data_IF_621517167705
#
_entry.id   IF_621517167705
#
_cell.length_a   1.000
_cell.length_b   1.000
_cell.length_c   1.000
_cell.angle_alpha   90.00
_cell.angle_beta   90.00
_cell.angle_gamma   90.00
#
_symmetry.space_group_name_H-M   'P 1'
#
loop_
_entity.id
_entity.type
_entity.pdbx_description
1 polymer ?
#
# COMPACT_ATOMS: atom_id res chain seq x y z
N UNK A 1 3.06 16.69 6.97
CA UNK A 1 3.96 17.38 6.27
C UNK A 1 4.83 18.17 6.33
N UNK A 2 4.93 19.51 7.32
CA UNK A 2 5.64 19.81 7.86
C UNK A 2 6.90 19.29 8.41
N UNK A 3 6.72 18.43 9.68
CA UNK A 3 6.97 17.27 10.65
C UNK A 3 7.90 16.70 9.78
N UNK A 4 7.93 15.76 8.49
CA UNK A 4 8.24 14.31 7.72
C UNK A 4 9.64 15.52 6.75
N UNK A 5 9.44 16.51 6.44
CA UNK A 5 9.94 17.88 5.44
C UNK A 5 11.11 18.37 6.03
N UNK A 6 10.87 18.51 7.70
CA UNK A 6 12.24 18.93 8.16
C UNK A 6 13.19 17.91 8.93
N UNK A 7 12.76 17.07 9.19
CA UNK A 7 13.16 16.15 9.54
C UNK A 7 14.28 15.11 8.62
N UNK A 8 13.64 15.02 7.36
CA UNK A 8 14.22 14.54 6.25
C UNK A 8 15.44 15.79 5.84
N UNK A 9 15.33 17.21 5.69
CA UNK A 9 16.12 18.19 5.64
C UNK A 9 17.26 18.22 6.80
N UNK A 10 16.53 17.87 7.88
CA UNK A 10 18.22 17.82 8.99
C UNK A 10 18.70 16.85 8.94
N UNK A 11 18.61 15.72 8.73
CA UNK A 11 19.39 14.40 8.05
C UNK A 11 19.87 14.54 7.09
N UNK A 12 19.76 15.12 6.02
CA UNK A 12 20.47 15.10 4.52
C UNK A 12 21.88 16.53 4.67
N UNK A 13 21.24 17.34 5.77
CA UNK A 13 22.72 18.40 6.29
C UNK A 13 23.14 17.83 6.70
N UNK A 14 23.15 16.70 8.02
CA UNK A 14 23.87 16.02 8.92
C UNK A 14 24.88 15.10 7.90
N UNK A 15 24.37 14.43 7.55
CA UNK A 15 24.29 13.58 6.09
C UNK A 15 24.71 13.71 4.48
N UNK A 16 25.16 14.69 4.08
CA UNK A 16 25.15 14.83 2.93
C UNK A 16 25.24 13.76 1.33
N UNK A 17 25.65 13.02 2.07
CA UNK A 17 25.84 12.09 1.40
C UNK A 17 24.61 10.90 1.24
N UNK A 18 23.79 11.00 2.19
CA UNK A 18 22.68 10.19 2.05
C UNK A 18 21.69 10.40 0.90
N UNK A 19 20.69 9.70 0.19
CA UNK A 19 20.02 10.01 -0.83
C UNK A 19 18.28 9.67 0.64
N UNK A 20 17.60 10.76 0.59
CA UNK A 20 16.53 10.66 0.87
C UNK A 20 15.24 11.21 0.36
N UNK A 21 14.58 10.01 0.18
CA UNK A 21 13.52 10.57 -0.51
C UNK A 21 11.97 9.78 0.14
N UNK A 22 11.29 11.15 1.40
CA UNK A 22 10.48 10.52 1.87
C UNK A 22 9.26 10.45 0.82
N UNK A 23 8.65 9.57 0.99
CA UNK A 23 7.39 8.74 0.74
C UNK A 23 6.41 9.21 1.63
N UNK A 24 5.07 10.24 1.10
CA UNK A 24 4.28 10.65 1.72
C UNK A 24 3.00 10.24 1.21
N UNK A 25 2.24 9.19 2.34
CA UNK A 25 0.80 8.72 2.07
C UNK A 25 -0.73 9.19 2.50
N UNK A 26 -1.70 9.22 1.54
CA UNK A 26 -2.58 9.57 2.05
C UNK A 26 -3.62 8.01 1.62
N UNK A 27 -4.16 8.32 3.63
CA UNK A 27 -4.94 7.31 3.74
C UNK A 27 -6.59 7.37 3.28
N UNK A 28 -7.10 5.79 2.92
CA UNK A 28 -8.21 6.20 2.93
C UNK A 28 -9.59 6.88 1.95
N UNK A 29 -8.37 6.98 0.92
CA UNK A 29 -8.97 7.99 -0.73
C UNK A 29 -9.97 6.93 -1.20
N UNK A 30 -10.94 7.46 -1.52
CA UNK A 30 -11.88 6.56 -2.47
C UNK A 30 -11.97 7.41 -3.76
N UNK A 31 -11.37 8.73 -3.80
CA UNK A 31 -12.14 9.21 -5.28
C UNK A 31 -10.80 10.35 -5.61
N UNK A 32 -10.43 10.58 -6.71
CA UNK A 32 -9.38 11.20 -7.23
C UNK A 32 -9.34 12.73 -7.28
N UNK A 33 -10.22 13.82 -6.84
CA UNK A 33 -10.39 14.56 -6.45
C UNK A 33 -10.04 14.90 -4.90
N UNK A 34 -10.66 13.76 -4.24
CA UNK A 34 -10.24 13.72 -2.56
C UNK A 34 -8.56 13.84 -2.14
N UNK A 35 -7.57 12.59 -3.29
CA UNK A 35 -6.76 12.27 -3.17
C UNK A 35 -5.69 13.64 -3.74
N UNK A 36 -6.33 14.14 -5.04
CA UNK A 36 -5.86 15.86 -5.45
C UNK A 36 -5.95 16.89 -4.37
N UNK A 37 -6.59 16.99 -3.52
CA UNK A 37 -7.04 18.50 -2.33
C UNK A 37 -6.56 18.10 -1.44
N UNK A 38 -5.82 17.02 -1.08
CA UNK A 38 -4.83 16.50 -0.01
C UNK A 38 -3.57 16.35 -0.51
N UNK A 39 -3.18 16.13 -1.42
CA UNK A 39 -1.80 15.87 -2.15
C UNK A 39 -1.61 17.64 -2.42
N UNK A 40 -2.63 18.21 -2.54
CA UNK A 40 -2.21 20.14 -3.29
C UNK A 40 -2.41 20.83 -1.68
N UNK A 41 -2.40 20.63 -0.94
CA UNK A 41 -2.13 20.87 0.52
C UNK A 41 -0.29 20.57 1.15
N UNK A 42 -0.36 19.29 0.92
CA UNK A 42 0.77 18.38 1.36
C UNK A 42 2.24 19.16 0.27
N UNK A 43 1.74 18.97 -0.72
CA UNK A 43 2.91 19.78 -1.99
C UNK A 43 2.97 21.37 -1.33
N UNK A 44 1.93 22.37 -1.20
CA UNK A 44 2.43 23.52 -0.60
C UNK A 44 3.08 23.59 0.33
N UNK A 45 2.89 22.82 1.36
CA UNK A 45 3.98 22.96 2.84
C UNK A 45 5.08 22.67 2.25
N UNK A 46 5.09 20.97 1.51
CA UNK A 46 6.61 20.48 1.38
C UNK A 46 7.32 21.86 0.32
N UNK A 47 7.14 22.06 -0.56
CA UNK A 47 7.84 22.56 -1.29
C UNK A 47 8.33 24.59 -0.56
N UNK A 48 7.19 24.58 -0.29
CA UNK A 48 7.07 26.19 1.03
C UNK A 48 8.59 25.98 2.32
N UNK A 49 8.55 24.61 3.18
CA UNK A 49 9.96 23.90 3.91
C UNK A 49 10.93 23.73 2.71
N UNK A 50 10.64 23.36 2.06
CA UNK A 50 12.02 23.11 1.22
C UNK A 50 12.83 24.38 0.48
N UNK A 51 11.60 25.28 0.11
CA UNK A 51 12.76 26.18 -0.92
C UNK A 51 12.70 27.19 0.46
N UNK A 52 12.49 27.21 1.98
CA UNK A 52 12.86 28.38 2.84
C UNK A 52 14.54 27.60 3.39
N UNK A 53 14.56 26.16 3.12
CA UNK A 53 15.74 25.67 3.40
C UNK A 53 16.90 26.16 2.78
N UNK A 54 16.69 26.45 1.36
CA UNK A 54 17.31 26.46 0.62
C UNK A 54 18.29 25.39 -0.12
N UNK A 55 17.85 24.09 0.29
CA UNK A 55 18.56 22.71 -0.23
C UNK A 55 17.62 21.93 -0.67
N UNK A 56 17.77 21.13 -1.77
CA UNK A 56 17.46 20.87 -2.87
C UNK A 56 16.64 18.82 -1.84
N UNK A 57 15.16 18.96 -1.62
CA UNK A 57 15.32 17.39 -1.27
C UNK A 57 13.68 17.09 -2.08
N UNK A 58 13.62 15.57 -2.79
CA UNK A 58 13.06 15.02 -3.48
C UNK A 58 11.90 14.46 -2.51
N UNK A 59 10.43 14.68 -3.11
CA UNK A 59 9.39 13.92 -2.11
C UNK A 59 8.45 13.21 -3.01
N UNK A 60 8.11 12.32 -2.78
CA UNK A 60 7.21 11.69 -3.34
C UNK A 60 5.41 11.82 -2.75
N UNK A 61 4.14 12.12 -3.64
CA UNK A 61 2.79 11.65 -2.67
C UNK A 61 2.10 10.36 -3.48
N UNK A 62 1.90 9.91 -2.79
CA UNK A 62 1.10 8.68 -3.20
C UNK A 62 -0.24 8.39 -2.39
N UNK A 63 -0.73 7.17 -2.16
CA UNK A 63 -1.90 6.61 -1.98
C UNK A 63 -2.44 5.73 -0.97
N UNK A 64 -2.90 5.02 0.24
CA UNK A 64 -3.13 3.50 0.13
C UNK A 64 -4.48 2.94 -0.62
N UNK A 65 -4.07 2.53 -1.31
CA UNK A 65 -5.85 1.32 -1.93
C UNK A 65 -5.99 0.85 -1.05
N UNK A 66 -6.79 1.11 -0.03
CA UNK A 66 -7.83 0.57 0.59
C UNK A 66 -9.38 0.67 0.88
N UNK A 67 -10.09 1.32 0.18
CA UNK A 67 -11.47 1.20 -0.09
C UNK A 67 -11.45 0.47 -1.61
N UNK A 68 -12.99 -0.23 -1.45
CA UNK A 68 -12.85 -0.55 -2.81
C UNK A 68 -13.41 -0.06 -3.79
N UNK A 69 -13.80 1.02 -4.18
CA UNK A 69 -13.58 2.52 -4.87
C UNK A 69 -12.22 3.09 -5.44
N UNK A 70 -11.23 3.31 -4.86
CA UNK A 70 -10.51 3.08 -5.26
C UNK A 70 -9.98 2.12 -5.84
N UNK A 71 -9.72 0.98 -6.03
CA UNK A 71 -9.48 0.31 -6.61
C UNK A 71 -9.82 -0.09 -7.91
N UNK A 72 -11.18 0.13 -8.11
CA UNK A 72 -12.21 0.11 -9.29
C UNK A 72 -11.95 1.60 -10.03
N UNK A 73 -11.43 2.68 -9.83
CA UNK A 73 -11.36 3.63 -10.23
C UNK A 73 -9.37 4.07 -10.15
N UNK A 74 -8.87 2.75 -10.31
CA UNK A 74 -7.23 3.32 -9.88
C UNK A 74 -6.29 4.18 -10.85
N UNK A 75 -6.67 3.96 -12.13
CA UNK A 75 -6.49 4.34 -13.63
C UNK A 75 -6.56 5.94 -13.18
N UNK A 76 -7.97 6.16 -12.49
CA UNK A 76 -7.76 7.97 -12.38
C UNK A 76 -6.71 8.45 -11.07
N UNK A 77 -7.30 7.46 -10.08
CA UNK A 77 -6.28 7.76 -8.51
C UNK A 77 -4.34 8.04 -9.15
N UNK A 78 -3.84 7.35 -9.75
CA UNK A 78 -2.86 7.17 -10.84
C UNK A 78 -2.41 8.36 -11.26
N UNK A 79 -3.14 8.95 -11.78
CA UNK A 79 -2.89 10.15 -12.75
C UNK A 79 -2.31 11.22 -11.51
N UNK A 80 -2.58 11.11 -10.01
CA UNK A 80 -2.24 12.05 -9.21
C UNK A 80 -1.29 11.11 -7.98
N UNK A 81 -1.35 10.12 -7.79
CA UNK A 81 -0.59 9.56 -7.25
C UNK A 81 0.86 8.89 -7.67
N UNK A 82 1.66 8.87 -6.92
CA UNK A 82 3.60 8.51 -7.44
C UNK A 82 3.99 6.84 -7.34
N UNK A 83 2.95 6.74 -5.98
CA UNK A 83 2.64 4.84 -6.24
C UNK A 83 1.44 4.32 -5.13
N UNK A 84 1.20 3.37 -5.08
CA UNK A 84 0.06 2.92 -4.12
C UNK A 84 0.61 1.81 -3.10
N UNK A 85 -0.06 2.13 -1.94
CA UNK A 85 0.36 1.08 -0.91
C UNK A 85 -1.17 0.18 -0.57
N UNK A 86 -1.56 -0.91 -0.90
CA UNK A 86 -2.13 -1.68 -0.31
C UNK A 86 -2.68 -2.06 1.11
N UNK A 87 -3.71 -1.42 1.55
CA UNK A 87 -3.99 -1.72 3.12
C UNK A 87 -4.86 -2.51 2.88
N UNK A 88 -5.01 -3.29 2.94
CA UNK A 88 -5.58 -4.97 2.77
C UNK A 88 -6.02 -4.92 3.67
N UNK A 89 -5.76 -4.59 4.92
CA UNK A 89 -6.63 -4.96 6.14
C UNK A 89 -8.14 -4.07 6.52
N UNK A 90 -8.09 -2.73 5.79
CA UNK A 90 -9.57 -2.13 5.45
C UNK A 90 -10.30 -2.57 4.28
N UNK A 91 -9.18 -2.84 2.99
CA UNK A 91 -9.61 -3.35 1.94
C UNK A 91 -10.48 -4.71 2.10
N UNK A 92 -9.92 -5.20 2.93
CA UNK A 92 -10.84 -6.57 3.41
C UNK A 92 -11.69 -6.37 4.06
N UNK A 93 -12.38 -5.43 5.14
CA UNK A 93 -12.93 -5.32 6.03
C UNK A 93 -14.42 -4.86 4.72
N UNK A 94 -13.86 -4.06 3.90
CA UNK A 94 -14.75 -3.34 3.05
C UNK A 94 -15.40 -4.12 2.14
N UNK A 95 -14.34 -5.19 1.55
CA UNK A 95 -14.79 -5.87 0.64
C UNK A 95 -15.98 -7.17 1.17
N UNK A 96 -15.74 -7.61 2.31
CA UNK A 96 -16.63 -8.74 2.89
C UNK A 96 -17.63 -8.09 3.63
N UNK A 97 -17.89 -6.54 3.98
CA UNK A 97 -18.59 -6.29 5.01
C UNK A 97 -18.17 -6.79 6.07
N UNK A 98 -16.90 -6.73 6.79
CA UNK A 98 -16.73 -7.19 8.65
C UNK A 98 -16.26 -6.04 8.75
N UNK A 99 -16.37 -6.06 10.17
CA UNK A 99 -15.60 -5.05 11.19
C UNK A 99 -14.71 -6.17 11.87
N UNK A 100 -13.28 -6.19 11.21
CA UNK A 100 -12.24 -6.95 12.61
C UNK A 100 -12.53 -7.25 13.58
N UNK A 101 -13.30 -5.97 14.38
CA UNK A 101 -13.25 -6.59 15.78
C UNK A 101 -14.85 -6.97 16.17
N UNK A 102 -15.64 -7.16 15.62
CA UNK A 102 -16.82 -7.99 15.90
C UNK A 102 -16.84 -9.13 14.85
N UNK A 103 -16.28 -9.52 13.72
CA UNK A 103 -15.80 -10.77 13.10
C UNK A 103 -15.43 -11.60 13.82
N UNK A 104 -14.56 -11.43 15.05
CA UNK A 104 -14.38 -12.51 15.81
C UNK A 104 -15.12 -13.37 16.34
N UNK A 105 -16.90 -12.83 16.86
CA UNK A 105 -17.98 -13.46 17.44
C UNK A 105 -19.09 -14.68 16.29
N UNK A 106 -18.44 -14.15 15.12
CA UNK A 106 -18.99 -15.45 13.82
C UNK A 106 -18.09 -16.23 12.91
N UNK A 107 -17.21 -15.61 13.06
CA UNK A 107 -15.66 -16.32 11.99
C UNK A 107 -15.32 -17.83 12.67
N UNK A 108 -15.22 -18.37 13.29
CA UNK A 108 -15.50 -19.57 14.22
C UNK A 108 -16.04 -20.58 13.73
N UNK A 109 -17.94 -19.79 13.52
CA UNK A 109 -18.68 -21.36 13.10
C UNK A 109 -18.21 -21.14 11.52
N UNK A 110 -18.37 -19.91 10.91
CA UNK A 110 -17.83 -19.83 9.68
C UNK A 110 -16.82 -20.80 8.61
N UNK A 111 -15.61 -21.16 9.63
CA UNK A 111 -14.55 -22.28 9.99
C UNK A 111 -15.39 -23.68 10.06
N UNK A 112 -16.33 -23.88 11.54
CA UNK A 112 -16.65 -25.19 11.57
C UNK A 112 -17.82 -25.88 10.84
N UNK A 113 -18.34 -24.74 9.79
CA UNK A 113 -19.19 -24.97 8.50
C UNK A 113 -18.33 -24.84 7.29
N UNK A 114 -17.48 -24.84 7.09
CA UNK A 114 -16.60 -24.72 5.88
C UNK A 114 -17.40 -23.46 4.73
N UNK A 115 -18.18 -22.34 5.51
CA UNK A 115 -18.41 -21.25 4.70
C UNK A 115 -17.01 -20.75 4.19
N UNK A 116 -16.02 -20.64 4.87
CA UNK A 116 -14.34 -19.93 4.77
C UNK A 116 -13.63 -20.83 5.13
N UNK A 117 -12.49 -21.35 4.47
CA UNK A 117 -10.95 -22.10 4.63
C UNK A 117 -10.11 -21.59 4.88
N UNK A 118 -10.13 -20.34 5.36
CA UNK A 118 -9.03 -19.63 6.25
C UNK A 118 -9.58 -17.85 6.94
N UNK A 119 -8.63 -17.64 7.95
CA UNK A 119 -9.25 -16.12 8.02
C UNK A 119 -8.87 -15.22 7.44
N UNK A 120 -9.67 -14.60 6.55
CA UNK A 120 -9.22 -13.44 5.21
C UNK A 120 -8.49 -12.77 5.79
N UNK A 121 -8.26 -12.13 7.05
CA UNK A 121 -7.64 -10.74 7.81
C UNK A 121 -6.19 -11.14 7.68
N UNK A 122 -5.42 -12.72 7.81
CA UNK A 122 -4.28 -13.39 8.12
C UNK A 122 -4.39 -13.70 7.10
N UNK A 123 -4.52 -14.41 6.08
CA UNK A 123 -4.66 -14.76 4.38
C UNK A 123 -5.36 -14.20 3.56
N UNK A 124 -4.94 -13.17 2.65
CA UNK A 124 -4.78 -12.73 1.74
C UNK A 124 -6.68 -13.54 0.83
N UNK A 125 -7.73 -12.86 0.80
CA UNK A 125 -8.44 -13.47 -0.49
C UNK A 125 -8.35 -13.29 -1.30
N UNK A 126 -7.99 -14.10 -2.58
CA UNK A 126 -7.56 -13.94 -3.78
C UNK A 126 -8.76 -14.22 -4.75
N UNK A 127 -10.08 -14.60 -4.06
CA UNK A 127 -11.41 -14.41 -4.96
C UNK A 127 -12.12 -13.22 -4.89
N UNK A 128 -11.96 -12.67 -3.91
CA UNK A 128 -12.59 -11.16 -3.89
C UNK A 128 -11.58 -10.30 -3.61
N UNK A 129 -10.58 -9.79 -2.78
CA UNK A 129 -9.74 -8.81 -2.18
C UNK A 129 -8.76 -9.08 -2.84
N UNK A 130 -8.13 -9.95 -3.58
CA UNK A 130 -6.96 -10.04 -4.58
C UNK A 130 -7.68 -9.67 -6.03
N UNK A 131 -8.87 -9.73 -6.76
CA UNK A 131 -9.37 -9.55 -7.62
C UNK A 131 -9.39 -7.96 -7.70
N UNK A 132 -9.72 -7.48 -6.35
CA UNK A 132 -9.71 -5.67 -6.17
C UNK A 132 -8.02 -5.24 -6.09
N UNK A 133 -7.20 -6.14 -5.85
CA UNK A 133 -5.43 -5.70 -5.33
C UNK A 133 -5.37 -5.69 -7.06
N UNK A 134 -5.46 -6.75 -8.19
CA UNK A 134 -5.23 -6.93 -9.19
C UNK A 134 -5.68 -5.70 -10.02
N UNK A 135 -6.82 -5.78 -9.75
CA UNK A 135 -7.27 -4.18 -11.00
C UNK A 135 -6.40 -3.11 -10.85
N UNK A 136 -6.56 -2.95 -9.44
CA UNK A 136 -6.08 -1.69 -9.40
C UNK A 136 -4.52 -1.64 -9.78
N UNK A 137 -3.78 -2.73 -9.09
CA UNK A 137 -2.25 -2.81 -10.10
C UNK A 137 -2.41 -2.94 -11.64
N UNK A 138 -3.28 -2.99 -12.38
CA UNK A 138 -3.05 -3.38 -13.87
C UNK A 138 -4.05 -1.57 -14.35
N UNK A 139 -4.82 -1.15 -13.76
CA UNK A 139 -5.12 0.24 -13.69
C UNK A 139 -4.12 1.48 -13.74
N UNK A 140 -3.80 0.98 -12.31
CA UNK A 140 -2.61 2.14 -11.72
C UNK A 140 -1.42 2.11 -13.04
N UNK A 141 -0.80 1.09 -13.69
CA UNK A 141 0.42 0.90 -14.64
C UNK A 141 0.00 1.71 -16.07
N UNK A 142 -1.73 1.08 -16.26
CA UNK A 142 -1.96 1.75 -17.45
C UNK A 142 -1.69 3.10 -17.39
N UNK A 143 -2.21 4.03 -16.48
CA UNK A 143 -2.02 5.44 -16.62
C UNK A 143 -0.56 5.60 -15.90
N UNK A 144 -0.18 4.74 -15.38
CA UNK A 144 1.32 5.46 -14.88
C UNK A 144 2.50 4.11 -14.76
N UNK A 145 3.09 3.66 -15.82
CA UNK A 145 3.44 2.42 -16.10
C UNK A 145 4.75 2.08 -14.78
N UNK A 146 5.54 3.39 -14.73
CA UNK A 146 6.09 3.17 -13.06
C UNK A 146 5.86 3.32 -12.19
N UNK A 147 4.32 3.40 -11.86
CA UNK A 147 4.42 3.75 -10.44
C UNK A 147 5.11 2.34 -10.11
N UNK A 148 5.32 2.94 -8.52
CA UNK A 148 5.69 2.18 -7.48
C UNK A 148 4.31 1.66 -7.09
N UNK A 149 3.80 -0.29 -6.90
CA UNK A 149 3.25 -0.68 -5.92
C UNK A 149 3.94 -1.67 -4.87
N UNK A 150 2.72 -1.58 -3.85
CA UNK A 150 3.33 -2.38 -2.79
C UNK A 150 1.75 -2.66 -1.58
N UNK A 151 2.40 -3.45 -0.63
CA UNK A 151 1.19 -3.93 -0.38
C UNK A 151 1.72 -3.79 1.27
N UNK A 152 1.01 -3.35 2.09
CA UNK A 152 1.51 -3.03 3.81
C UNK A 152 0.27 -4.30 4.76
N UNK A 153 0.51 -4.13 6.08
CA UNK A 153 -0.10 -4.80 6.89
C UNK A 153 0.13 -6.63 7.13
N UNK A 154 -1.21 -7.27 7.29
CA UNK A 154 -0.67 -8.59 8.07
C UNK A 154 -0.63 -9.38 6.82
N UNK A 155 -1.48 -9.26 5.83
CA UNK A 155 -1.01 -10.47 4.58
C UNK A 155 0.83 -10.11 3.83
N UNK A 156 1.22 -8.74 4.39
CA UNK A 156 2.80 -8.69 3.54
C UNK A 156 3.48 -9.67 3.89
N UNK A 157 3.20 -10.42 5.21
CA UNK A 157 4.30 -11.58 5.75
C UNK A 157 3.79 -12.70 5.78
N UNK A 158 2.69 -13.07 5.06
CA UNK A 158 2.04 -14.34 4.99
C UNK A 158 2.34 -14.78 3.80
N UNK A 159 3.45 -16.12 3.54
CA UNK A 159 3.50 -16.72 2.47
C UNK A 159 2.70 -16.55 1.17
N UNK A 160 1.52 -17.14 1.09
CA UNK A 160 0.52 -17.48 0.22
C UNK A 160 0.00 -15.97 -0.09
N UNK A 161 0.17 -15.51 0.47
CA UNK A 161 -0.36 -13.65 -0.21
C UNK A 161 0.90 -12.98 -0.71
N UNK A 162 2.26 -13.63 -0.38
CA UNK A 162 3.34 -12.58 -0.85
C UNK A 162 3.27 -13.68 -2.13
N UNK A 163 3.42 -14.60 -2.25
CA UNK A 163 3.30 -15.25 -3.60
C UNK A 163 2.26 -15.02 -4.75
N UNK A 164 0.86 -14.13 -4.35
CA UNK A 164 0.06 -13.85 -5.12
C UNK A 164 0.35 -12.51 -5.23
N UNK A 165 0.64 -11.97 -4.52
CA UNK A 165 1.47 -9.64 -4.98
C UNK A 165 2.74 -10.62 -5.73
N UNK A 166 3.62 -11.16 -5.95
CA UNK A 166 4.66 -11.34 -6.81
C UNK A 166 3.83 -11.78 -8.31
N UNK A 167 2.68 -12.48 -8.42
CA UNK A 167 2.26 -12.84 -9.56
C UNK A 167 1.21 -11.76 -9.97
N UNK A 168 1.10 -10.94 -8.89
CA UNK A 168 0.17 -9.36 -9.85
C UNK A 168 1.44 -8.45 -9.93
N UNK A 169 2.52 -8.85 -10.23
CA UNK A 169 3.35 -7.98 -10.00
C UNK A 169 3.66 -6.51 -9.44
N UNK A 170 3.49 -6.92 -8.39
CA UNK A 170 3.63 -5.42 -6.96
C UNK A 170 5.11 -5.62 -6.49
N UNK A 171 5.32 -4.69 -6.44
CA UNK A 171 7.19 -3.54 -6.43
C UNK A 171 7.90 -4.53 -5.39
N UNK A 172 6.70 -4.57 -3.65
CA UNK A 172 7.36 -5.21 -2.92
C UNK A 172 5.93 -5.30 -1.74
N UNK A 173 6.60 -6.18 -0.75
CA UNK A 173 5.82 -6.42 0.61
C UNK A 173 6.11 -5.59 1.95
N UNK A 174 5.47 -5.21 2.66
CA UNK A 174 6.07 -4.51 3.97
C UNK A 174 4.82 -5.84 5.17
N UNK A 175 5.80 -5.56 6.26
CA UNK A 175 5.79 -6.23 7.09
C UNK A 175 5.82 -6.08 8.63
N UNK A 176 5.55 -6.79 9.28
CA UNK A 176 6.22 -6.61 11.20
C UNK A 176 7.59 -7.20 10.71
N UNK A 177 8.35 -6.19 11.62
CA UNK A 177 9.92 -6.51 11.73
C UNK A 177 10.34 -8.14 11.68
N UNK A 178 9.26 -8.98 12.59
CA UNK A 178 10.14 -10.33 12.97
C UNK A 178 9.76 -11.23 11.38
N UNK A 179 8.67 -10.57 10.62
CA UNK A 179 8.15 -11.58 9.83
C UNK A 179 9.11 -10.96 8.31
N UNK A 180 9.74 -10.22 8.51
CA UNK A 180 10.58 -9.92 7.38
C UNK A 180 11.15 -11.19 6.73
N UNK A 181 11.56 -12.05 7.77
CA UNK A 181 12.61 -12.78 6.93
C UNK A 181 11.40 -14.15 6.24
N UNK A 182 10.38 -14.36 6.29
CA UNK A 182 9.67 -15.25 6.21
C UNK A 182 8.91 -14.78 4.90
N UNK A 183 8.79 -13.24 4.76
CA UNK A 183 8.42 -12.29 3.26
C UNK A 183 9.38 -12.56 2.95
N UNK A 184 11.40 -12.42 2.77
CA UNK A 184 12.28 -12.63 1.86
C UNK A 184 11.70 -13.92 1.27
N UNK A 185 12.34 -15.05 1.95
CA UNK A 185 11.91 -16.77 1.83
C UNK A 185 10.75 -16.82 1.01
N UNK A 186 9.40 -16.09 1.23
CA UNK A 186 8.34 -16.64 0.53
C UNK A 186 8.37 -15.93 -0.92
N UNK A 187 9.17 -14.53 -1.15
CA UNK A 187 9.51 -13.74 -2.20
C UNK A 187 10.02 -14.97 -3.00
N UNK A 188 11.53 -15.60 -3.00
CA UNK A 188 12.24 -15.61 -3.61
C UNK A 188 11.91 -17.34 -4.17
N UNK A 189 10.89 -17.48 -3.44
CA UNK A 189 10.16 -18.96 -3.77
C UNK A 189 8.93 -18.77 -4.88
N UNK A 190 8.40 -17.62 -4.80
CA UNK A 190 7.67 -16.88 -5.33
C UNK A 190 8.27 -16.50 -7.18
N UNK A 191 9.41 -16.36 -6.90
CA UNK A 191 10.53 -16.36 -7.99
C UNK A 191 10.64 -17.33 -8.61
N UNK A 192 11.40 -18.48 -8.05
CA UNK A 192 12.24 -19.23 -8.30
C UNK A 192 10.91 -20.67 -8.87
N UNK A 193 9.68 -20.38 -8.67
CA UNK A 193 8.25 -21.08 -9.17
C UNK A 193 7.74 -20.22 -10.59
N UNK A 194 8.40 -19.01 -10.77
CA UNK A 194 7.93 -18.53 -11.95
C UNK A 194 8.63 -19.12 -13.04
N UNK A 195 10.10 -18.82 -12.72
CA UNK A 195 10.86 -19.16 -13.60
C UNK A 195 11.25 -20.90 -14.40
#
# INVERSE_FOLDING_TARGET
TNAVIKAALNVKKRHPEWDIVPEIMIPLVGEVKELKYVKDVVVETADKVIAASGMELHYKVGTMIEIPRAALTADEIAKEAEFFSFGTNDLTQMTFGFSRDDAGKFLGDYYAKKIYESDPFARLDQKGVGKLVKMAADLGRQTRPDIKLGICGEHGGDPSSVRFCHKVGLTYVSCSPFRVPIARLAAAQAAIEEG
#
